data_IF_459957759498
#
_entry.id   IF_459957759498
#
_cell.length_a   1.000
_cell.length_b   1.000
_cell.length_c   1.000
_cell.angle_alpha   90.00
_cell.angle_beta   90.00
_cell.angle_gamma   90.00
#
_symmetry.space_group_name_H-M   'P 1'
#
loop_
_entity.id
_entity.type
_entity.pdbx_description
1 polymer ?
#
# COMPACT_ATOMS: atom_id res chain seq x y z
N UNK A 1 -3.69 48.46 13.55
CA UNK A 1 -5.37 48.18 13.57
C UNK A 1 -5.37 46.52 12.57
N UNK A 2 -5.79 45.91 13.28
CA UNK A 2 -5.48 44.38 12.57
C UNK A 2 -7.51 44.51 12.82
N UNK A 3 -6.76 42.94 11.20
CA UNK A 3 -8.01 42.59 10.74
C UNK A 3 -7.41 41.14 10.46
N UNK A 4 -8.68 40.32 10.41
CA UNK A 4 -8.39 38.72 10.78
C UNK A 4 -8.61 37.88 9.63
N UNK A 5 -7.26 36.95 9.82
CA UNK A 5 -6.73 35.96 9.00
C UNK A 5 -8.35 35.20 8.54
N UNK A 6 -8.41 34.17 7.57
CA UNK A 6 -9.44 33.50 7.01
C UNK A 6 -10.28 33.63 6.05
N UNK A 7 -9.87 33.92 4.51
CA UNK A 7 -10.73 33.56 3.80
C UNK A 7 -10.68 32.11 2.64
N UNK A 8 -11.33 31.21 3.22
CA UNK A 8 -12.41 29.80 2.76
C UNK A 8 -12.31 30.51 1.31
N UNK A 9 -11.79 30.18 0.54
CA UNK A 9 -12.64 30.37 -1.10
C UNK A 9 -12.48 28.52 -1.78
N UNK A 10 -14.11 28.62 -1.37
CA UNK A 10 -14.84 27.63 -1.92
C UNK A 10 -14.85 27.51 -3.26
N UNK A 11 -13.99 27.56 -4.46
CA UNK A 11 -14.57 27.13 -6.15
C UNK A 11 -15.21 26.28 -6.33
N UNK A 12 -16.83 25.99 -6.15
CA UNK A 12 -17.74 25.25 -6.60
C UNK A 12 -17.72 25.36 -8.19
N UNK A 13 -17.23 24.23 -9.13
CA UNK A 13 -18.06 24.56 -10.74
C UNK A 13 -19.38 23.48 -10.58
N UNK A 14 -20.11 24.58 -10.74
CA UNK A 14 -21.79 23.82 -11.41
C UNK A 14 -21.85 24.10 -13.08
N UNK A 15 -22.13 22.91 -13.67
CA UNK A 15 -22.11 23.02 -15.08
C UNK A 15 -23.12 22.32 -15.46
N UNK A 16 -23.98 23.62 -16.17
CA UNK A 16 -25.53 23.27 -17.12
C UNK A 16 -25.03 23.01 -18.47
N UNK A 17 -25.00 22.55 -19.64
CA UNK A 17 -24.86 22.64 -21.19
C UNK A 17 -25.23 23.82 -22.02
N UNK A 18 -24.34 23.82 -22.22
CA UNK A 18 -24.56 25.56 -22.94
C UNK A 18 -23.32 25.72 -24.21
N UNK A 19 -23.88 26.03 -25.11
CA UNK A 19 -22.77 26.00 -26.61
C UNK A 19 -21.86 27.06 -26.80
N UNK A 20 -20.81 26.62 -27.38
CA UNK A 20 -19.69 27.49 -27.73
C UNK A 20 -20.50 29.13 -27.94
N UNK A 21 -19.32 29.94 -27.25
CA UNK A 21 -18.99 31.24 -27.60
C UNK A 21 -18.60 32.01 -26.68
N UNK A 22 -17.40 32.41 -26.47
CA UNK A 22 -16.78 33.37 -25.24
C UNK A 22 -17.54 34.14 -25.01
N UNK A 23 -17.73 34.51 -23.87
CA UNK A 23 -18.72 35.95 -23.26
C UNK A 23 -18.43 35.70 -21.40
N UNK A 24 -17.87 36.73 -20.77
CA UNK A 24 -17.39 36.85 -19.35
C UNK A 24 -18.54 37.28 -18.72
N UNK A 25 -19.18 37.00 -18.34
CA UNK A 25 -20.76 37.29 -17.40
C UNK A 25 -20.57 37.69 -16.41
N UNK A 26 -20.57 39.10 -15.98
CA UNK A 26 -20.76 39.25 -14.38
C UNK A 26 -21.86 39.50 -13.62
N UNK A 27 -21.57 38.63 -12.56
CA UNK A 27 -23.02 38.91 -11.46
C UNK A 27 -23.04 40.00 -10.54
N UNK A 28 -24.08 40.70 -10.70
CA UNK A 28 -24.51 41.26 -10.20
C UNK A 28 -24.97 41.13 -8.74
N UNK A 29 -23.91 41.78 -7.72
CA UNK A 29 -24.04 41.37 -5.95
C UNK A 29 -25.21 42.55 -5.96
N UNK A 30 -26.20 41.64 -5.30
CA UNK A 30 -27.11 42.34 -4.24
C UNK A 30 -27.12 42.52 -2.80
N UNK A 31 -27.33 44.03 -2.45
CA UNK A 31 -26.94 44.62 -1.26
C UNK A 31 -26.96 43.77 0.13
N UNK A 32 -27.72 42.80 0.12
CA UNK A 32 -27.18 41.42 1.38
C UNK A 32 -26.34 40.66 1.82
N UNK A 33 -25.12 40.53 0.97
CA UNK A 33 -23.80 40.19 0.81
C UNK A 33 -22.71 40.83 1.33
N UNK A 34 -22.86 42.10 1.86
CA UNK A 34 -21.92 42.64 2.48
C UNK A 34 -20.57 41.91 3.88
N UNK A 35 -21.13 40.76 4.44
CA UNK A 35 -20.79 40.83 5.68
C UNK A 35 -20.12 38.97 5.89
N UNK A 36 -19.99 38.28 4.56
CA UNK A 36 -19.18 37.47 4.15
C UNK A 36 -18.50 37.13 2.63
N UNK A 37 -17.36 38.22 2.71
CA UNK A 37 -16.73 38.22 1.34
C UNK A 37 -16.08 36.57 1.31
N UNK A 38 -16.92 35.77 0.73
CA UNK A 38 -16.67 34.65 -0.54
C UNK A 38 -17.18 35.16 -1.80
N UNK A 39 -15.93 35.40 -2.71
CA UNK A 39 -15.95 36.10 -4.04
C UNK A 39 -15.42 34.48 -5.09
N UNK A 40 -16.42 34.03 -5.37
CA UNK A 40 -16.03 32.63 -5.82
C UNK A 40 -16.24 33.13 -7.57
N UNK A 41 -15.10 32.99 -8.06
CA UNK A 41 -15.10 33.26 -10.12
C UNK A 41 -14.74 31.93 -10.46
N UNK A 42 -15.53 31.51 -11.78
CA UNK A 42 -15.61 30.51 -12.36
C UNK A 42 -14.59 30.48 -13.86
N UNK A 43 -13.50 30.16 -13.95
CA UNK A 43 -12.95 29.94 -14.92
C UNK A 43 -13.22 28.65 -15.82
N UNK A 44 -14.15 28.91 -17.49
CA UNK A 44 -14.03 27.91 -18.40
C UNK A 44 -12.58 26.90 -18.69
N UNK A 45 -12.50 25.94 -18.65
CA UNK A 45 -11.30 25.38 -18.81
C UNK A 45 -11.65 23.75 -19.90
N UNK A 46 -11.29 23.64 -20.77
CA UNK A 46 -11.38 22.53 -21.37
C UNK A 46 -10.57 21.39 -20.89
N UNK A 47 -11.26 19.99 -21.73
CA UNK A 47 -10.36 19.02 -21.53
C UNK A 47 -9.08 18.65 -21.18
N UNK A 48 -8.67 18.99 -22.70
CA UNK A 48 -6.67 19.37 -23.09
C UNK A 48 -6.36 20.24 -22.11
N UNK A 49 -6.52 21.55 -21.80
CA UNK A 49 -6.26 22.37 -20.75
C UNK A 49 -6.49 21.79 -19.43
N UNK A 50 -7.21 21.26 -18.93
CA UNK A 50 -7.17 20.73 -17.57
C UNK A 50 -5.99 19.59 -17.32
N UNK A 51 -5.87 18.57 -18.96
CA UNK A 51 -4.88 17.86 -18.52
C UNK A 51 -3.13 18.69 -18.38
N UNK A 52 -3.03 19.59 -18.95
CA UNK A 52 -1.87 20.24 -18.57
C UNK A 52 -1.45 20.83 -17.57
N UNK A 53 -3.14 21.58 -16.90
CA UNK A 53 -3.18 22.29 -15.74
C UNK A 53 -3.48 21.03 -14.59
N UNK A 54 -3.34 20.04 -14.64
CA UNK A 54 -3.30 18.54 -13.45
C UNK A 54 -1.36 18.42 -13.57
N UNK A 55 -1.36 18.40 -14.78
CA UNK A 55 0.36 18.19 -14.77
C UNK A 55 1.66 18.59 -14.46
N UNK A 56 0.67 20.34 -14.37
CA UNK A 56 1.58 21.22 -13.53
C UNK A 56 1.02 21.60 -12.53
N UNK A 57 0.50 21.05 -11.59
CA UNK A 57 -0.65 21.17 -10.19
C UNK A 57 0.38 22.47 -9.58
N UNK A 58 1.40 21.10 -9.15
CA UNK A 58 2.48 22.12 -8.24
C UNK A 58 2.72 23.25 -8.27
N UNK A 59 3.38 23.53 -9.39
CA UNK A 59 3.84 24.51 -10.03
C UNK A 59 2.71 25.62 -10.38
N UNK A 60 1.80 25.60 -10.63
CA UNK A 60 0.46 26.80 -10.39
C UNK A 60 0.39 27.03 -9.24
N UNK A 61 0.21 26.04 -8.05
CA UNK A 61 -0.21 26.51 -6.71
C UNK A 61 1.02 27.13 -5.99
N UNK A 62 2.12 26.72 -6.28
CA UNK A 62 3.15 27.73 -5.83
C UNK A 62 3.45 29.17 -6.44
N UNK A 63 3.17 29.30 -7.68
CA UNK A 63 2.73 30.92 -8.40
C UNK A 63 1.39 31.47 -7.92
N UNK A 64 0.30 30.90 -7.32
CA UNK A 64 -0.71 31.01 -6.70
C UNK A 64 -0.49 31.93 -5.18
N UNK A 65 0.45 31.16 -4.43
CA UNK A 65 0.78 31.36 -3.24
C UNK A 65 1.68 31.92 -3.06
N UNK A 66 2.76 32.22 -4.22
CA UNK A 66 3.53 33.50 -3.84
C UNK A 66 3.11 34.64 -4.42
N UNK A 67 2.52 34.90 -5.25
CA UNK A 67 2.28 35.92 -6.03
C UNK A 67 0.78 36.30 -5.28
N UNK A 68 0.21 35.58 -5.04
CA UNK A 68 -1.30 35.85 -3.89
C UNK A 68 -1.85 35.45 -2.62
N UNK A 69 -0.69 34.83 -2.11
CA UNK A 69 -0.77 34.10 -0.49
C UNK A 69 -1.87 33.38 -0.50
N UNK A 70 -2.16 32.55 -1.38
CA UNK A 70 -3.89 31.77 -1.72
C UNK A 70 -3.48 30.13 -1.68
N UNK A 71 -3.64 29.59 -1.03
CA UNK A 71 -3.76 28.16 -0.53
C UNK A 71 -4.98 27.47 -1.50
N UNK A 72 -4.22 27.28 -3.00
CA UNK A 72 -5.47 26.59 -4.05
C UNK A 72 -5.55 25.29 -4.31
N UNK A 73 -6.48 24.33 -4.36
CA UNK A 73 -6.85 23.19 -4.65
C UNK A 73 -7.64 22.69 -5.57
N UNK A 74 -6.34 21.84 -6.86
CA UNK A 74 -7.91 21.70 -7.89
C UNK A 74 -8.48 20.24 -7.88
N UNK A 75 -9.71 20.63 -7.61
CA UNK A 75 -10.72 19.70 -7.43
C UNK A 75 -10.93 19.54 -8.86
N UNK A 76 -11.04 18.41 -9.53
CA UNK A 76 -11.82 17.70 -10.91
C UNK A 76 -13.01 17.39 -10.57
N UNK A 77 -14.23 18.29 -10.96
CA UNK A 77 -16.15 17.44 -10.47
C UNK A 77 -15.79 16.26 -11.39
N UNK A 78 -15.93 15.48 -10.16
CA UNK A 78 -16.78 14.40 -10.81
C UNK A 78 -17.98 14.09 -11.66
N UNK A 79 -18.39 13.67 -12.95
CA UNK A 79 -19.91 13.62 -13.15
C UNK A 79 -20.35 12.78 -12.14
N UNK A 80 -21.69 13.35 -12.10
CA UNK A 80 -22.99 13.02 -11.06
C UNK A 80 -23.00 11.44 -11.75
N UNK A 81 -22.29 10.55 -11.12
CA UNK A 81 -23.75 9.17 -10.18
C UNK A 81 -22.48 8.93 -8.60
N UNK A 82 -22.40 8.86 -8.42
CA UNK A 82 -22.14 8.77 -6.71
C UNK A 82 -21.29 7.10 -6.71
N UNK A 83 -20.40 7.14 -6.37
CA UNK A 83 -19.66 6.57 -5.48
C UNK A 83 -18.23 6.88 -5.42
N UNK A 84 -17.66 7.63 -4.59
CA UNK A 84 -16.25 8.04 -4.10
C UNK A 84 -15.62 6.81 -4.28
N UNK A 85 -14.15 6.83 -5.37
CA UNK A 85 -13.61 5.74 -5.12
C UNK A 85 -12.61 5.62 -3.34
N UNK A 86 -13.09 4.90 -2.46
CA UNK A 86 -12.90 4.88 -1.78
C UNK A 86 -11.55 3.81 -0.86
N UNK A 87 -10.70 3.97 -0.34
CA UNK A 87 -9.55 3.32 0.30
C UNK A 87 -10.22 2.85 1.70
N UNK A 88 -10.76 1.72 1.74
CA UNK A 88 -11.19 1.21 3.25
C UNK A 88 -10.25 0.31 4.36
N UNK A 89 -9.28 -0.14 3.77
CA UNK A 89 -8.09 -1.20 4.38
C UNK A 89 -6.79 -0.92 3.40
N UNK A 90 -5.62 -0.81 4.27
CA UNK A 90 -4.25 -1.05 3.61
C UNK A 90 -3.51 -2.07 4.63
N UNK A 91 -2.32 -2.53 4.10
CA UNK A 91 -1.76 -2.81 4.79
C UNK A 91 -0.20 -3.70 3.88
N UNK A 92 0.44 -3.35 4.37
CA UNK A 92 1.95 -3.75 3.23
C UNK A 92 2.21 -5.34 4.07
N UNK A 93 2.41 -5.93 2.66
CA UNK A 93 2.48 -7.69 2.89
C UNK A 93 4.21 -8.06 3.02
N UNK A 94 4.97 -7.54 2.38
CA UNK A 94 6.30 -7.86 2.50
C UNK A 94 6.85 -6.19 1.94
N UNK A 95 8.17 -5.75 2.25
CA UNK A 95 8.69 -4.38 2.26
C UNK A 95 8.84 -4.29 0.35
N UNK A 96 8.08 -3.37 0.58
CA UNK A 96 7.96 -2.87 -1.03
C UNK A 96 6.57 -3.22 -1.76
N UNK A 97 5.56 -4.23 -0.89
CA UNK A 97 4.50 -4.54 -1.36
C UNK A 97 3.14 -4.66 -0.60
N UNK A 98 2.29 -3.57 -0.95
CA UNK A 98 1.11 -3.60 -0.24
C UNK A 98 -0.09 -4.47 -0.86
N UNK A 99 -0.86 -4.21 0.04
CA UNK A 99 -2.65 -4.74 -0.31
C UNK A 99 -3.54 -4.18 0.18
N UNK A 100 -4.61 -3.28 -0.63
CA UNK A 100 -5.18 -2.90 -0.16
C UNK A 100 -7.06 -3.05 -0.63
N UNK A 101 -7.74 -2.57 0.36
CA UNK A 101 -9.62 -2.72 -0.48
C UNK A 101 -10.00 -1.56 0.06
N UNK A 102 -10.80 -1.43 -1.59
CA UNK A 102 -11.01 0.00 -2.13
C UNK A 102 -12.76 -0.28 -2.54
N UNK A 103 -13.49 0.78 -2.43
CA UNK A 103 -15.05 0.61 -2.79
C UNK A 103 -14.57 1.63 -3.84
N UNK A 104 -15.04 1.06 -4.64
CA UNK A 104 -14.94 1.55 -6.43
C UNK A 104 -15.48 0.58 -7.61
N UNK A 105 -15.44 1.32 -9.17
CA UNK A 105 -15.86 0.49 -10.09
C UNK A 105 -14.58 -0.06 -10.89
N UNK A 106 -14.23 -1.00 -10.80
CA UNK A 106 -13.44 -1.56 -11.66
C UNK A 106 -13.43 -0.93 -13.14
N UNK A 107 -14.48 -0.56 -13.69
CA UNK A 107 -14.10 -0.20 -14.91
C UNK A 107 -13.47 1.22 -15.33
N UNK A 108 -13.16 2.28 -13.75
CA UNK A 108 -12.50 3.14 -14.06
C UNK A 108 -11.26 3.73 -13.36
N UNK A 109 -11.24 2.08 -12.48
CA UNK A 109 -10.08 1.99 -11.71
C UNK A 109 -8.41 1.84 -12.15
N UNK A 110 -8.09 3.04 -12.10
CA UNK A 110 -6.67 2.92 -12.61
C UNK A 110 -5.11 2.42 -12.10
N UNK A 111 -5.37 1.09 -12.67
CA UNK A 111 -4.61 0.30 -12.50
C UNK A 111 -3.53 -0.65 -13.64
N UNK A 112 -2.32 -0.81 -13.51
CA UNK A 112 -2.13 -1.41 -14.87
C UNK A 112 -2.21 -2.60 -15.07
N UNK A 113 -3.17 -3.55 -14.57
CA UNK A 113 -4.33 -4.60 -14.81
C UNK A 113 -5.56 -4.75 -14.29
N UNK A 114 -6.29 -4.60 -14.28
CA UNK A 114 -7.94 -5.51 -13.99
C UNK A 114 -7.92 -6.59 -14.46
N UNK A 115 -8.25 -7.38 -12.67
CA UNK A 115 -8.85 -8.67 -13.38
C UNK A 115 -10.26 -8.88 -13.50
N UNK A 116 -10.41 -9.71 -14.44
CA UNK A 116 -11.82 -10.24 -15.49
C UNK A 116 -12.89 -11.29 -14.39
N UNK A 117 -13.67 -11.27 -13.99
CA UNK A 117 -14.52 -13.07 -13.65
C UNK A 117 -14.91 -13.56 -14.60
N UNK A 118 -14.29 -13.99 -15.47
CA UNK A 118 -14.76 -14.81 -16.35
C UNK A 118 -15.11 -16.03 -16.46
N UNK A 119 -15.56 -16.50 -17.62
CA UNK A 119 -16.30 -18.02 -17.98
C UNK A 119 -15.15 -18.65 -18.67
N UNK A 120 -15.33 -20.15 -19.08
CA UNK A 120 -14.17 -21.16 -19.51
C UNK A 120 -14.23 -20.17 -21.06
N UNK A 121 -15.54 -19.85 -21.51
CA UNK A 121 -14.93 -19.17 -22.89
C UNK A 121 -14.78 -18.24 -23.40
N UNK A 122 -14.64 -17.11 -22.22
CA UNK A 122 -14.81 -15.36 -22.42
C UNK A 122 -15.77 -14.78 -23.10
N UNK A 123 -16.74 -15.21 -22.71
CA UNK A 123 -17.66 -14.79 -23.25
C UNK A 123 -18.92 -13.82 -22.16
N UNK A 124 -17.89 -12.38 -22.54
CA UNK A 124 -18.33 -11.33 -21.28
C UNK A 124 -19.93 -10.63 -21.15
N UNK A 125 -20.83 -12.24 -21.51
CA UNK A 125 -22.28 -11.51 -21.19
C UNK A 125 -23.07 -10.93 -19.70
N UNK A 126 -22.65 -11.15 -19.00
CA UNK A 126 -22.90 -10.16 -17.77
C UNK A 126 -22.30 -10.46 -16.65
N UNK A 127 -22.48 -9.35 -15.21
CA UNK A 127 -22.38 -9.14 -14.58
C UNK A 127 -20.88 -7.92 -14.62
N UNK A 128 -19.84 -8.64 -14.29
CA UNK A 128 -18.26 -7.32 -14.25
C UNK A 128 -17.93 -7.32 -15.46
N UNK A 129 -17.52 -8.51 -16.10
CA UNK A 129 -17.24 -8.86 -17.56
C UNK A 129 -18.46 -8.18 -18.55
N UNK A 130 -19.41 -7.69 -17.98
CA UNK A 130 -20.04 -7.19 -19.06
C UNK A 130 -20.37 -5.83 -19.31
N UNK A 131 -19.89 -5.11 -17.64
CA UNK A 131 -19.35 -4.10 -17.05
C UNK A 131 -17.76 -3.25 -17.85
N UNK A 132 -17.12 -4.08 -17.96
CA UNK A 132 -15.54 -4.29 -18.32
C UNK A 132 -15.75 -3.92 -20.08
N UNK A 133 -16.79 -4.92 -20.89
CA UNK A 133 -16.47 -4.82 -22.04
C UNK A 133 -17.16 -3.88 -22.57
N UNK A 134 -18.47 -3.42 -21.85
CA UNK A 134 -19.08 -2.19 -22.44
C UNK A 134 -18.24 -0.68 -21.77
N UNK A 135 -17.57 -0.70 -21.12
CA UNK A 135 -16.49 0.90 -20.48
C UNK A 135 -15.42 0.80 -21.32
N UNK A 136 -14.83 -0.48 -21.71
CA UNK A 136 -12.97 -0.68 -22.59
C UNK A 136 -13.54 -0.75 -24.21
N UNK A 137 -14.82 -1.29 -24.43
CA UNK A 137 -14.98 -0.93 -26.18
C UNK A 137 -15.54 -3.09 -26.59
N UNK A 138 -15.98 -2.90 -27.67
CA UNK A 138 -16.38 -4.42 -28.08
C UNK A 138 -14.81 -5.00 -28.31
N UNK A 139 -13.61 -4.41 -28.49
CA UNK A 139 -12.57 -5.04 -29.19
C UNK A 139 -12.16 -5.96 -27.81
N UNK A 140 -12.11 -6.16 -26.35
CA UNK A 140 -12.28 -6.48 -25.29
C UNK A 140 -12.79 -8.26 -25.90
N UNK A 141 -13.61 -7.90 -26.08
CA UNK A 141 -14.60 -9.28 -26.20
C UNK A 141 -13.90 -10.36 -27.92
N UNK A 142 -13.62 -8.86 -28.70
CA UNK A 142 -13.21 -9.81 -29.80
C UNK A 142 -11.86 -10.43 -29.79
N UNK A 143 -10.60 -9.67 -29.02
CA UNK A 143 -9.52 -10.13 -28.49
C UNK A 143 -9.96 -11.65 -27.87
N UNK A 144 -11.00 -11.72 -27.21
CA UNK A 144 -11.35 -12.93 -26.65
C UNK A 144 -11.57 -13.85 -26.98
N UNK A 145 -12.45 -13.41 -28.20
CA UNK A 145 -13.21 -14.84 -29.39
C UNK A 145 -12.44 -15.02 -29.88
N UNK A 146 -10.78 -14.45 -30.51
CA UNK A 146 -9.59 -14.89 -30.96
C UNK A 146 -8.79 -15.51 -30.23
N UNK A 147 -8.32 -15.42 -28.76
CA UNK A 147 -7.84 -16.59 -27.78
C UNK A 147 -8.64 -17.55 -27.60
N UNK A 148 -9.78 -17.71 -27.53
CA UNK A 148 -10.50 -19.46 -27.09
C UNK A 148 -10.37 -19.57 -29.43
N UNK A 149 -10.17 -19.25 -29.77
CA UNK A 149 -9.84 -19.84 -31.23
C UNK A 149 -9.03 -20.47 -31.22
N UNK A 150 -8.06 -19.77 -30.99
CA UNK A 150 -6.59 -20.35 -31.35
C UNK A 150 -6.27 -21.76 -29.91
N UNK A 151 -6.86 -20.88 -28.93
CA UNK A 151 -6.21 -21.80 -27.64
C UNK A 151 -7.22 -22.70 -26.79
N UNK A 152 -8.35 -22.67 -27.56
CA UNK A 152 -9.48 -23.30 -27.17
C UNK A 152 -9.87 -22.81 -25.78
N UNK A 153 -10.81 -23.17 -24.68
CA UNK A 153 -11.57 -22.88 -23.66
C UNK A 153 -9.95 -23.08 -22.29
N UNK A 154 -10.52 -21.81 -21.82
CA UNK A 154 -9.82 -21.48 -20.65
C UNK A 154 -10.36 -22.27 -19.63
N UNK A 155 -9.60 -23.49 -19.14
CA UNK A 155 -10.16 -24.13 -17.60
C UNK A 155 -10.47 -23.32 -16.44
N UNK A 156 -11.09 -23.84 -15.81
CA UNK A 156 -11.71 -23.38 -14.21
C UNK A 156 -10.39 -23.36 -13.02
N UNK A 157 -9.38 -22.04 -13.28
CA UNK A 157 -8.72 -21.77 -12.09
C UNK A 157 -7.62 -21.66 -12.79
N UNK A 158 -7.81 -21.25 -14.33
CA UNK A 158 -6.49 -20.94 -15.22
C UNK A 158 -7.56 -19.19 -15.71
N UNK A 159 -5.93 -18.63 -16.21
CA UNK A 159 -6.22 -17.11 -16.46
C UNK A 159 -6.27 -16.87 -18.24
N UNK A 160 -6.28 -16.07 -18.86
CA UNK A 160 -6.07 -15.72 -20.38
C UNK A 160 -5.70 -14.30 -20.18
N UNK A 161 -5.23 -13.56 -20.77
CA UNK A 161 -5.23 -11.84 -21.31
C UNK A 161 -4.67 -11.68 -22.35
N UNK A 162 -5.48 -10.16 -22.28
CA UNK A 162 -6.50 -9.41 -23.79
C UNK A 162 -6.33 -7.95 -23.02
N UNK A 163 -5.93 -7.34 -24.12
CA UNK A 163 -5.75 -5.93 -24.11
C UNK A 163 -6.58 -5.33 -23.44
N UNK A 164 -6.60 -3.99 -23.15
CA UNK A 164 -7.77 -3.31 -22.31
C UNK A 164 -8.62 -2.60 -23.21
N UNK A 165 -8.57 -2.18 -24.51
CA UNK A 165 -8.74 -1.61 -25.09
C UNK A 165 -9.19 -0.18 -24.75
N UNK A 166 -10.10 0.66 -23.94
CA UNK A 166 -10.50 2.15 -23.65
C UNK A 166 -10.53 1.88 -22.08
N UNK A 167 -10.51 1.01 -21.48
CA UNK A 167 -10.13 1.34 -19.75
C UNK A 167 -8.55 2.00 -19.44
N UNK A 168 -8.72 2.42 -18.22
CA UNK A 168 -7.56 2.74 -18.05
C UNK A 168 -6.38 2.34 -17.06
N UNK A 169 -6.41 0.97 -17.67
CA UNK A 169 -5.37 0.17 -17.46
C UNK A 169 -4.70 -0.70 -18.95
N UNK A 170 -3.40 -1.26 -18.38
CA UNK A 170 -2.54 -1.28 -19.54
C UNK A 170 -3.07 -2.82 -20.43
N UNK A 171 -3.62 -4.11 -19.56
CA UNK A 171 -4.08 -5.08 -19.74
C UNK A 171 -5.16 -5.31 -19.06
N UNK A 172 -6.00 -6.92 -19.66
CA UNK A 172 -6.92 -7.51 -18.86
C UNK A 172 -6.83 -8.91 -18.45
N UNK A 173 -6.39 -9.73 -16.91
CA UNK A 173 -6.55 -10.36 -16.76
C UNK A 173 -7.45 -11.37 -16.40
N UNK A 174 -7.94 -12.08 -17.59
CA UNK A 174 -9.75 -13.15 -17.03
C UNK A 174 -9.36 -13.99 -16.40
N UNK A 175 -9.24 -14.33 -15.28
CA UNK A 175 -9.93 -15.28 -14.43
C UNK A 175 -10.95 -16.06 -14.60
N UNK A 176 -10.44 -17.36 -14.80
CA UNK A 176 -11.60 -18.25 -14.78
C UNK A 176 -12.46 -19.08 -13.33
N UNK A 177 -12.70 -18.50 -12.55
CA UNK A 177 -13.33 -19.37 -11.23
C UNK A 177 -14.28 -19.73 -11.23
N UNK A 178 -14.48 -21.10 -9.88
CA UNK A 178 -15.08 -22.08 -9.92
C UNK A 178 -16.28 -21.72 -10.00
N UNK A 179 -17.78 -22.70 -10.35
CA UNK A 179 -18.78 -22.06 -10.09
C UNK A 179 -19.41 -22.88 -8.85
N UNK A 180 -20.11 -22.40 -7.67
CA UNK A 180 -20.10 -23.31 -6.25
C UNK A 180 -20.95 -24.00 -6.30
N UNK A 181 -20.59 -25.48 -5.89
CA UNK A 181 -21.13 -26.80 -5.99
C UNK A 181 -20.77 -27.06 -4.62
N UNK A 182 -21.73 -27.07 -3.52
CA UNK A 182 -21.81 -27.13 -2.30
C UNK A 182 -20.94 -28.23 -1.57
N UNK A 183 -21.53 -29.79 -2.62
CA UNK A 183 -21.08 -31.01 -2.89
C UNK A 183 -19.72 -31.18 -2.71
N UNK A 184 -19.27 -30.48 -4.11
CA UNK A 184 -17.92 -30.82 -4.19
C UNK A 184 -17.15 -28.87 -3.54
N UNK A 185 -16.99 -28.33 -2.53
CA UNK A 185 -16.73 -27.39 -1.98
C UNK A 185 -15.17 -27.65 -2.00
N UNK A 186 -14.29 -28.18 -1.78
CA UNK A 186 -12.84 -28.40 -1.73
C UNK A 186 -12.30 -28.16 -2.70
N UNK A 187 -12.84 -28.97 -3.85
CA UNK A 187 -12.62 -28.77 -5.17
C UNK A 187 -12.99 -27.06 -5.94
N UNK A 188 -13.90 -26.84 -5.02
CA UNK A 188 -14.69 -25.05 -5.70
C UNK A 188 -13.09 -24.10 -4.46
N UNK A 189 -12.73 -24.74 -3.64
CA UNK A 189 -11.58 -23.85 -3.06
C UNK A 189 -10.54 -23.77 -3.42
N UNK A 190 -10.51 -25.19 -3.76
CA UNK A 190 -9.08 -25.42 -4.60
C UNK A 190 -8.44 -24.46 -6.33
N UNK A 191 -9.89 -24.46 -6.25
CA UNK A 191 -9.93 -23.92 -7.69
C UNK A 191 -9.73 -22.58 -8.24
N UNK A 192 -10.26 -21.78 -6.88
CA UNK A 192 -10.39 -20.13 -6.53
C UNK A 192 -8.35 -20.01 -6.53
N UNK A 193 -8.29 -20.96 -5.21
CA UNK A 193 -6.83 -20.47 -4.94
C UNK A 193 -5.85 -20.82 -6.07
N UNK A 194 -6.30 -21.52 -7.34
CA UNK A 194 -5.57 -21.77 -8.40
C UNK A 194 -5.27 -20.48 -9.27
N UNK A 195 -6.80 -19.85 -9.28
CA UNK A 195 -6.96 -18.67 -10.24
C UNK A 195 -6.37 -17.64 -9.64
N UNK A 196 -6.25 -17.28 -8.36
CA UNK A 196 -5.59 -16.46 -7.49
C UNK A 196 -4.21 -16.80 -7.33
N UNK A 197 -3.20 -17.78 -7.61
CA UNK A 197 -2.28 -17.72 -8.21
C UNK A 197 -1.38 -17.22 -9.19
N UNK A 198 -2.42 -17.87 -10.10
CA UNK A 198 -2.07 -17.60 -11.88
C UNK A 198 -1.96 -15.97 -12.19
N UNK A 199 -3.15 -15.50 -11.23
CA UNK A 199 -2.91 -13.86 -11.77
C UNK A 199 -1.72 -13.44 -11.00
N UNK A 200 -1.58 -13.67 -9.96
CA UNK A 200 0.10 -13.33 -8.87
C UNK A 200 1.00 -13.55 -9.90
N UNK A 201 1.41 -15.05 -9.92
CA UNK A 201 2.56 -15.53 -11.46
C UNK A 201 2.29 -15.00 -12.56
N UNK A 202 1.16 -14.51 -12.99
CA UNK A 202 1.18 -13.51 -14.03
C UNK A 202 1.85 -12.33 -13.75
N UNK A 203 1.36 -11.62 -12.97
CA UNK A 203 1.20 -10.14 -12.40
C UNK A 203 3.29 -10.10 -12.16
N UNK A 204 4.38 -11.51 -11.81
CA UNK A 204 5.43 -11.33 -10.70
C UNK A 204 6.31 -11.75 -12.11
N UNK A 205 5.86 -12.65 -12.83
CA UNK A 205 6.93 -14.01 -13.96
C UNK A 205 6.53 -13.71 -14.77
N UNK A 206 5.30 -13.40 -15.23
CA UNK A 206 4.97 -13.47 -17.37
C UNK A 206 5.07 -11.84 -17.52
N UNK A 207 5.12 -10.81 -16.79
CA UNK A 207 4.46 -9.41 -16.93
C UNK A 207 5.77 -8.20 -15.79
N UNK A 208 6.54 -7.95 -15.65
CA UNK A 208 7.97 -7.17 -15.25
C UNK A 208 7.36 -5.87 -15.39
N UNK A 209 6.57 -5.05 -16.33
CA UNK A 209 6.06 -3.87 -16.33
C UNK A 209 4.53 -4.07 -15.51
N UNK A 210 4.20 -4.84 -14.49
CA UNK A 210 3.14 -4.69 -13.84
C UNK A 210 3.72 -4.36 -12.49
N UNK A 211 3.17 -2.84 -11.89
CA UNK A 211 3.34 -2.26 -10.60
C UNK A 211 1.73 -2.52 -9.89
N UNK A 212 1.06 -2.82 -10.28
CA UNK A 212 -0.67 -2.54 -9.65
C UNK A 212 -1.23 -3.73 -10.37
N UNK A 213 -2.32 -4.19 -9.38
CA UNK A 213 -3.03 -5.38 -9.82
C UNK A 213 -4.75 -4.69 -9.23
N UNK A 214 -5.96 -4.81 -10.02
CA UNK A 214 -6.75 -4.62 -9.17
C UNK A 214 -7.80 -6.31 -9.34
N UNK A 215 -8.08 -6.98 -8.30
CA UNK A 215 -8.68 -8.23 -7.80
C UNK A 215 -10.23 -7.74 -7.03
N UNK A 216 -11.39 -8.27 -8.19
CA UNK A 216 -12.53 -8.73 -7.85
C UNK A 216 -12.88 -9.73 -6.63
N UNK A 217 -13.81 -10.21 -6.35
CA UNK A 217 -14.36 -11.03 -5.48
C UNK A 217 -15.04 -12.26 -6.55
N UNK A 218 -13.84 -12.78 -7.07
CA UNK A 218 -13.41 -13.96 -7.84
C UNK A 218 -14.63 -14.61 -7.33
N UNK A 219 -15.68 -15.45 -8.54
CA UNK A 219 -17.13 -16.46 -8.66
C UNK A 219 -17.98 -15.82 -7.70
N UNK A 220 -17.66 -14.69 -6.46
CA UNK A 220 -19.00 -14.45 -5.39
C UNK A 220 -20.46 -13.95 -6.30
N UNK A 221 -20.21 -13.30 -7.24
CA UNK A 221 -21.60 -13.15 -8.30
C UNK A 221 -22.24 -14.15 -9.01
N UNK A 222 -22.42 -13.85 -10.19
CA UNK A 222 -23.02 -15.39 -10.88
C UNK A 222 -22.77 -16.53 -11.15
N UNK A 223 -21.56 -16.56 -9.95
CA UNK A 223 -21.38 -18.17 -9.53
C UNK A 223 -21.61 -18.47 -8.58
N UNK A 224 -22.33 -17.82 -7.54
CA UNK A 224 -22.77 -17.73 -6.80
C UNK A 224 -21.99 -18.80 -5.22
N UNK A 225 -20.61 -18.24 -5.12
CA UNK A 225 -19.48 -18.16 -4.30
C UNK A 225 -19.79 -17.77 -2.95
N UNK A 226 -20.15 -18.54 -1.94
CA UNK A 226 -20.49 -17.77 -0.72
C UNK A 226 -19.42 -16.76 -0.33
N UNK A 227 -20.02 -15.37 -0.50
CA UNK A 227 -19.36 -14.46 -0.47
C UNK A 227 -17.96 -14.09 1.05
N UNK A 228 -18.18 -14.77 1.92
CA UNK A 228 -17.94 -14.61 3.25
C UNK A 228 -16.50 -15.64 3.14
N UNK A 229 -16.08 -16.70 2.53
CA UNK A 229 -16.09 -17.62 1.72
C UNK A 229 -14.79 -17.48 0.74
N UNK A 230 -15.31 -16.96 -0.15
CA UNK A 230 -14.47 -16.23 -1.66
C UNK A 230 -13.35 -14.87 -0.84
N UNK A 231 -13.93 -14.05 -0.26
CA UNK A 231 -13.20 -13.28 0.31
C UNK A 231 -11.95 -14.36 1.04
N UNK A 232 -12.18 -14.61 1.94
CA UNK A 232 -11.34 -15.52 3.30
C UNK A 232 -10.36 -15.77 2.14
N UNK A 233 -10.65 -16.88 1.32
CA UNK A 233 -9.91 -17.63 0.24
C UNK A 233 -9.02 -16.68 -0.45
N UNK A 234 -9.45 -15.97 -1.18
CA UNK A 234 -8.62 -14.59 -2.09
C UNK A 234 -7.58 -14.10 -0.87
N UNK A 235 -8.08 -13.30 0.07
CA UNK A 235 -6.68 -12.99 0.81
C UNK A 235 -5.89 -13.85 1.50
N UNK A 236 -6.44 -14.75 2.39
CA UNK A 236 -5.49 -15.63 2.72
C UNK A 236 -4.59 -16.47 1.68
N UNK A 237 -5.06 -16.84 0.24
CA UNK A 237 -4.17 -17.05 -0.78
C UNK A 237 -2.61 -16.04 -1.18
N UNK A 238 -3.22 -14.80 -1.23
CA UNK A 238 -2.60 -13.93 -1.26
C UNK A 238 -1.32 -13.73 -0.46
N UNK A 239 -1.90 -13.99 1.17
CA UNK A 239 -1.02 -14.18 2.26
C UNK A 239 -0.26 -14.69 2.11
N UNK A 240 -0.75 -16.01 1.62
CA UNK A 240 0.53 -17.44 1.59
C UNK A 240 1.42 -17.76 0.56
N UNK A 241 1.03 -16.77 -0.37
CA UNK A 241 1.33 -16.33 -1.64
C UNK A 241 3.06 -15.86 -1.40
N UNK A 242 2.78 -14.85 -0.61
CA UNK A 242 4.05 -13.59 -0.60
C UNK A 242 4.69 -14.79 0.58
N UNK A 243 4.19 -15.19 1.58
CA UNK A 243 4.72 -15.90 2.86
C UNK A 243 6.30 -16.73 2.06
N UNK A 244 5.71 -17.72 1.05
CA UNK A 244 6.09 -18.65 0.50
C UNK A 244 7.54 -18.21 -0.63
N UNK A 245 7.30 -16.71 -1.51
CA UNK A 245 8.31 -16.90 -2.13
C UNK A 245 8.80 -15.06 -2.12
N UNK A 246 10.21 -15.21 -2.73
CA UNK A 246 11.04 -14.28 -2.52
C UNK A 246 10.36 -13.41 -4.22
N UNK A 247 10.11 -12.29 -3.79
CA UNK A 247 9.42 -11.05 -5.04
C UNK A 247 10.95 -10.89 -5.70
N UNK A 248 11.03 -11.37 -7.01
CA UNK A 248 11.64 -10.36 -7.73
C UNK A 248 11.28 -10.07 -9.21
N UNK A 249 9.75 -9.82 -8.59
CA UNK A 249 8.95 -8.62 -9.73
C UNK A 249 9.10 -7.40 -9.49
N UNK A 250 8.09 -6.56 -10.41
CA UNK A 250 7.88 -4.97 -9.51
C UNK A 250 6.71 -4.64 -9.18
N UNK A 251 5.79 -5.79 -9.26
CA UNK A 251 4.13 -5.59 -8.26
C UNK A 251 5.16 -4.66 -6.87
N UNK A 252 3.76 -3.63 -7.14
CA UNK A 252 3.73 -3.17 -5.59
C UNK A 252 2.67 -2.99 -5.35
N UNK A 253 1.63 -2.74 -5.76
CA UNK A 253 0.18 -2.70 -5.01
C UNK A 253 -0.96 -4.34 -5.99
N UNK A 254 -1.55 -4.33 -4.84
CA UNK A 254 -2.45 -5.45 -4.92
C UNK A 254 -4.03 -4.87 -4.29
N UNK A 255 -4.89 -4.49 -5.24
CA UNK A 255 -5.92 -3.51 -4.85
C UNK A 255 -7.38 -5.10 -4.86
N UNK A 256 -8.23 -4.96 -3.99
CA UNK A 256 -9.07 -5.52 -3.70
C UNK A 256 -10.70 -4.62 -4.10
N UNK A 257 -11.27 -5.09 -5.15
CA UNK A 257 -11.75 -3.67 -5.70
C UNK A 257 -13.16 -4.33 -5.42
N UNK A 258 -14.43 -3.62 -4.80
CA UNK A 258 -15.70 -3.52 -5.38
C UNK A 258 -16.31 -2.71 -5.29
N UNK A 259 -17.45 -2.49 -6.09
CA UNK A 259 -18.76 -0.63 -6.14
C UNK A 259 -19.64 -1.13 -4.69
N UNK A 260 -19.98 -2.86 -4.49
CA UNK A 260 -20.81 -2.80 -3.57
C UNK A 260 -20.68 -3.52 -2.44
N UNK A 261 -20.99 -2.19 -1.25
CA UNK A 261 -20.87 -2.06 0.44
C UNK A 261 -20.60 -3.15 0.41
N UNK A 262 -21.79 -4.95 0.70
CA UNK A 262 -21.58 -5.79 1.19
C UNK A 262 -19.95 -6.59 0.96
N UNK A 263 -19.69 -6.20 -0.41
CA UNK A 263 -18.48 -7.61 -0.87
C UNK A 263 -16.99 -6.04 -0.09
N UNK A 264 -17.01 -5.20 -0.52
CA UNK A 264 -16.27 -4.17 0.51
C UNK A 264 -16.16 -4.33 1.95
N UNK A 265 -16.86 -4.45 2.36
CA UNK A 265 -17.11 -5.71 4.24
C UNK A 265 -16.15 -6.58 4.04
N UNK A 266 -17.05 -7.64 3.33
CA UNK A 266 -16.45 -8.67 3.24
C UNK A 266 -14.80 -8.64 3.51
N UNK A 267 -14.49 -7.98 1.76
CA UNK A 267 -13.33 -8.41 2.12
C UNK A 267 -12.22 -7.47 2.99
N UNK A 268 -12.63 -6.20 3.52
CA UNK A 268 -11.87 -5.54 5.13
C UNK A 268 -12.27 -6.33 6.17
N UNK A 269 -13.59 -7.09 6.16
CA UNK A 269 -13.13 -7.75 7.63
C UNK A 269 -12.50 -9.55 7.43
N UNK A 270 -11.71 -10.30 6.09
CA UNK A 270 -11.13 -10.78 5.98
C UNK A 270 -9.77 -10.09 5.89
N UNK A 271 -9.85 -9.35 5.35
CA UNK A 271 -8.18 -8.66 5.62
C UNK A 271 -7.68 -8.14 6.77
N UNK A 272 -8.86 -7.60 7.70
CA UNK A 272 -8.36 -7.36 9.23
C UNK A 272 -7.70 -8.63 9.98
N UNK A 273 -9.29 -10.18 9.71
CA UNK A 273 -8.72 -11.08 10.25
C UNK A 273 -7.49 -11.90 10.03
N UNK A 274 -6.96 -11.80 8.87
CA UNK A 274 -6.00 -12.31 8.17
C UNK A 274 -4.72 -11.96 8.34
N UNK A 275 -4.65 -10.55 8.18
CA UNK A 275 -3.75 -9.73 8.02
C UNK A 275 -3.32 -8.91 8.74
N UNK A 276 -4.23 -8.90 10.22
CA UNK A 276 -4.34 -7.64 11.09
C UNK A 276 -4.25 -6.54 11.01
N UNK A 277 -4.38 -5.72 11.93
CA UNK A 277 -4.54 -4.10 12.07
C UNK A 277 -4.44 -3.52 10.30
N UNK A 278 -5.57 -2.68 10.26
CA UNK A 278 -5.70 -1.55 9.47
C UNK A 278 -4.55 -0.55 9.10
N UNK A 279 -3.59 -0.34 8.44
CA UNK A 279 -2.53 0.76 8.60
C UNK A 279 -3.09 1.85 7.52
N UNK A 280 -4.38 2.30 7.26
CA UNK A 280 -5.06 3.19 6.62
C UNK A 280 -4.68 4.82 7.32
N UNK A 281 -5.37 4.29 8.92
CA UNK A 281 -4.82 5.50 10.29
C UNK A 281 -3.71 5.95 9.95
N UNK A 282 -2.70 4.86 10.28
CA UNK A 282 -1.49 5.38 10.12
C UNK A 282 -0.82 6.21 9.20
N UNK A 283 -1.20 6.95 7.97
CA UNK A 283 -0.59 7.51 6.79
C UNK A 283 -1.51 8.75 7.14
N UNK A 284 -2.42 8.74 7.87
CA UNK A 284 -3.62 9.96 7.77
C UNK A 284 -2.95 11.23 8.75
N UNK A 285 -2.00 11.03 9.67
CA UNK A 285 -0.96 12.57 10.18
C UNK A 285 0.73 11.86 9.61
N UNK A 286 0.86 12.84 7.83
CA UNK A 286 1.96 13.07 7.18
C UNK A 286 2.25 14.46 8.65
N UNK A 287 2.70 14.47 9.43
CA UNK A 287 3.48 15.71 9.70
C UNK A 287 4.65 15.06 9.10
N UNK A 288 4.98 16.01 8.50
CA UNK A 288 6.70 16.01 8.04
C UNK A 288 7.18 14.14 7.46
N UNK A 289 7.74 14.37 6.57
CA UNK A 289 8.60 13.42 5.54
C UNK A 289 9.69 13.02 6.89
N UNK A 290 9.73 12.23 7.39
CA UNK A 290 10.64 11.49 8.05
C UNK A 290 12.67 11.96 7.71
N UNK A 291 13.29 12.46 8.33
CA UNK A 291 14.56 12.57 7.49
C UNK A 291 14.78 11.18 6.95
N UNK A 292 16.14 11.54 5.73
CA UNK A 292 16.61 9.92 5.27
C UNK A 292 17.03 8.95 6.21
N UNK A 293 17.17 9.37 7.42
CA UNK A 293 18.22 8.35 8.63
C UNK A 293 16.55 8.00 9.59
N UNK A 294 15.55 7.89 9.39
CA UNK A 294 14.30 7.43 9.93
C UNK A 294 13.81 6.65 9.54
N UNK A 295 13.26 5.05 9.64
CA UNK A 295 12.36 4.62 9.07
C UNK A 295 11.84 4.18 10.35
N UNK A 296 10.12 4.29 9.93
CA UNK A 296 9.13 3.84 10.68
C UNK A 296 8.32 2.63 10.62
N UNK A 297 8.82 1.78 11.43
CA UNK A 297 7.74 0.39 11.80
C UNK A 297 6.36 0.50 12.41
N UNK A 298 5.42 -0.60 12.35
CA UNK A 298 4.54 -0.46 12.73
C UNK A 298 4.46 -0.38 14.20
N UNK A 299 5.32 -1.04 15.30
CA UNK A 299 5.35 -0.59 16.56
C UNK A 299 7.25 -0.38 17.37
N UNK A 300 8.01 0.25 16.29
CA UNK A 300 8.86 0.92 16.43
C UNK A 300 9.52 2.09 15.45
N UNK A 301 10.40 3.07 16.13
CA UNK A 301 11.00 3.89 15.04
C UNK A 301 12.58 3.79 15.04
N UNK A 302 12.84 3.10 13.56
CA UNK A 302 14.43 3.21 13.81
C UNK A 302 15.20 4.02 13.01
N UNK A 303 16.06 4.83 13.65
CA UNK A 303 16.93 6.25 13.50
C UNK A 303 18.68 5.56 13.41
N UNK A 304 18.71 6.18 11.80
CA UNK A 304 20.27 5.96 11.35
C UNK A 304 20.78 7.40 12.57
N UNK A 305 21.34 7.21 13.32
CA UNK A 305 22.12 8.06 13.73
C UNK A 305 23.25 8.14 13.84
N UNK A 306 24.48 9.17 12.90
CA UNK A 306 25.31 9.55 12.87
C UNK A 306 26.16 9.94 14.30
N UNK A 307 27.09 9.28 15.13
CA UNK A 307 27.71 9.68 16.06
C UNK A 307 28.72 8.82 16.99
N UNK A 308 28.54 9.32 18.20
CA UNK A 308 29.32 8.56 19.05
C UNK A 308 28.49 7.57 20.43
N UNK A 309 28.74 6.27 20.14
CA UNK A 309 27.55 5.91 20.64
C UNK A 309 27.48 5.93 22.49
N UNK A 310 28.61 6.84 22.85
CA UNK A 310 28.93 7.23 24.64
C UNK A 310 28.21 8.10 24.52
N UNK A 311 27.88 9.00 23.78
CA UNK A 311 27.17 10.57 23.96
C UNK A 311 25.72 9.91 23.11
N UNK A 312 25.39 8.56 22.85
CA UNK A 312 24.03 8.32 22.83
C UNK A 312 22.81 8.61 24.15
N UNK A 313 21.37 9.45 24.10
CA UNK A 313 20.80 9.27 25.08
C UNK A 313 19.78 8.62 24.54
N UNK A 314 19.77 7.34 24.96
CA UNK A 314 18.92 6.20 24.86
C UNK A 314 18.60 5.52 25.99
N UNK A 315 17.62 4.75 26.67
CA UNK A 315 17.42 3.91 27.46
C UNK A 315 18.20 2.64 27.97
N UNK A 316 18.79 1.99 26.30
CA UNK A 316 19.85 1.04 26.37
C UNK A 316 20.58 1.26 25.46
N UNK A 317 22.01 1.02 25.74
CA UNK A 317 22.77 0.58 25.04
C UNK A 317 23.63 -0.77 24.67
N UNK A 318 23.39 -1.15 23.35
CA UNK A 318 24.15 -2.27 23.44
C UNK A 318 24.97 -2.59 23.04
N UNK A 319 26.27 -3.51 23.54
CA UNK A 319 28.00 -3.73 23.48
C UNK A 319 28.18 -4.78 23.25
N UNK A 320 29.23 -5.04 22.06
CA UNK A 320 29.52 -5.86 21.88
C UNK A 320 31.05 -6.51 22.26
N UNK A 321 31.02 -7.86 22.72
CA UNK A 321 31.97 -7.99 23.79
C UNK A 321 32.97 -9.55 23.81
N UNK A 322 33.99 -9.90 23.86
CA UNK A 322 34.37 -10.95 23.58
C UNK A 322 35.09 -11.71 24.99
N UNK A 323 34.37 -12.44 25.49
CA UNK A 323 34.67 -12.83 27.51
C UNK A 323 36.47 -12.94 27.21
N UNK A 324 37.17 -13.00 26.40
CA UNK A 324 38.68 -13.10 26.68
C UNK A 324 39.44 -11.82 27.08
N UNK A 325 38.56 -10.68 26.47
CA UNK A 325 39.35 -9.41 26.49
C UNK A 325 38.69 -8.12 27.22
N UNK A 326 37.42 -8.87 27.72
CA UNK A 326 36.45 -7.61 28.00
C UNK A 326 36.19 -6.29 27.23
N UNK A 327 36.44 -5.05 27.79
CA UNK A 327 36.56 -3.75 27.36
C UNK A 327 37.69 -3.33 26.85
N UNK A 328 38.72 -4.31 26.34
CA UNK A 328 40.05 -3.84 25.74
C UNK A 328 40.15 -4.15 24.64
N UNK A 329 39.08 -5.30 23.64
CA UNK A 329 39.50 -5.56 22.68
C UNK A 329 38.79 -4.55 21.39
N UNK A 330 37.64 -4.31 21.37
CA UNK A 330 36.51 -3.41 20.49
C UNK A 330 36.36 -1.85 21.05
N UNK A 331 36.77 -0.94 19.74
CA UNK A 331 36.57 0.51 19.82
C UNK A 331 35.44 0.67 20.79
N UNK A 332 34.46 -0.02 20.68
CA UNK A 332 32.91 0.27 20.57
C UNK A 332 33.00 0.25 22.17
N UNK A 333 33.36 -0.97 22.69
CA UNK A 333 34.00 -1.03 23.98
C UNK A 333 34.68 -0.50 25.23
N UNK A 334 35.55 0.35 24.62
CA UNK A 334 36.48 1.21 24.57
C UNK A 334 35.86 2.40 24.83
N UNK A 335 35.34 3.04 24.02
CA UNK A 335 34.14 4.14 23.71
C UNK A 335 33.10 4.13 25.06
N UNK A 336 33.21 3.23 25.05
CA UNK A 336 32.15 2.98 26.50
C UNK A 336 32.42 2.80 27.87
N UNK A 337 33.77 2.18 28.15
CA UNK A 337 34.11 2.23 29.54
C UNK A 337 34.88 3.53 29.43
N UNK A 338 35.70 4.05 28.72
CA UNK A 338 36.18 5.49 29.00
C UNK A 338 34.74 6.55 29.47
N UNK A 339 32.99 6.66 29.05
CA UNK A 339 32.61 7.22 29.20
C UNK A 339 31.89 6.43 30.52
N UNK A 340 31.45 5.77 30.60
CA UNK A 340 31.19 4.91 31.35
C UNK A 340 31.88 5.20 33.14
N UNK A 341 33.20 5.10 33.08
CA UNK A 341 34.48 4.96 33.77
C UNK A 341 34.25 3.15 34.71
N UNK A 342 35.41 3.03 35.11
CA UNK A 342 35.83 1.99 35.34
C UNK A 342 34.99 0.71 36.15
N UNK A 343 33.47 1.69 36.60
CA UNK A 343 32.37 0.87 37.70
C UNK A 343 31.75 0.00 36.56
N UNK A 344 31.77 0.07 35.17
CA UNK A 344 31.11 -1.01 34.36
C UNK A 344 31.99 -2.12 34.51
N UNK A 345 33.00 -2.30 34.03
CA UNK A 345 33.94 -2.84 34.36
C UNK A 345 33.95 -3.92 35.98
N UNK A 346 33.99 -3.46 36.94
CA UNK A 346 33.98 -4.18 37.84
C UNK A 346 32.53 -5.08 38.15
N UNK A 347 31.16 -4.12 37.57
CA UNK A 347 29.95 -4.57 37.65
C UNK A 347 29.67 -5.67 36.45
N UNK A 348 30.71 -5.51 35.60
CA UNK A 348 30.74 -6.80 34.49
C UNK A 348 31.04 -7.88 35.00
N UNK A 349 32.40 -7.52 35.67
CA UNK A 349 33.44 -8.69 36.36
C UNK A 349 32.57 -9.46 37.23
N UNK A 350 32.31 -8.57 37.97
CA UNK A 350 30.89 -9.10 39.43
C UNK A 350 29.87 -10.80 38.70
N UNK A 351 28.86 -9.95 37.56
CA UNK A 351 28.37 -10.98 37.01
C UNK A 351 28.60 -11.91 36.64
N UNK A 352 30.00 -11.72 35.98
CA UNK A 352 30.68 -12.39 35.00
C UNK A 352 31.03 -13.79 35.91
N UNK A 353 31.76 -13.72 37.24
CA UNK A 353 32.01 -14.68 38.08
C UNK A 353 30.93 -15.40 38.59
N UNK A 354 29.44 -14.88 38.74
CA UNK A 354 28.71 -15.48 39.34
C UNK A 354 27.66 -16.25 38.33
N UNK A 355 27.42 -16.05 37.12
CA UNK A 355 27.14 -17.03 36.16
C UNK A 355 27.59 -18.04 35.48
N UNK A 356 27.29 -19.06 35.51
CA UNK A 356 27.68 -20.86 34.60
C UNK A 356 27.98 -20.40 33.05
N UNK A 357 29.15 -20.72 32.84
CA UNK A 357 30.05 -20.10 31.09
C UNK A 357 28.88 -20.81 29.80
N UNK A 358 27.89 -21.07 30.23
CA UNK A 358 27.21 -22.35 29.22
C UNK A 358 26.15 -21.49 28.95
N UNK A 359 24.84 -20.81 29.45
CA UNK A 359 23.78 -20.27 28.92
C UNK A 359 23.07 -19.22 28.65
N UNK A 360 24.50 -18.06 29.09
CA UNK A 360 24.05 -16.48 28.82
C UNK A 360 24.45 -15.74 27.51
N UNK A 361 23.81 -15.30 26.67
CA UNK A 361 24.32 -14.94 25.35
C UNK A 361 24.42 -13.13 25.76
N UNK A 362 23.83 -12.73 26.78
CA UNK A 362 23.22 -11.24 27.18
C UNK A 362 23.75 -10.68 28.23
N UNK A 363 24.67 -10.22 29.18
CA UNK A 363 24.91 -9.74 30.54
C UNK A 363 24.50 -8.09 30.53
N UNK A 364 24.29 -7.70 31.57
CA UNK A 364 23.23 -6.45 31.81
C UNK A 364 24.09 -5.80 32.67
N UNK A 365 24.70 -4.95 32.76
CA UNK A 365 24.98 -3.34 33.43
C UNK A 365 24.09 -1.74 33.54
N UNK A 366 24.30 -1.52 34.86
CA UNK A 366 23.89 -0.10 34.59
C UNK A 366 24.92 0.43 33.82
N UNK A 367 24.01 2.14 33.32
CA UNK A 367 25.23 2.81 32.33
C UNK A 367 25.92 3.56 33.24
N UNK A 368 25.89 3.87 34.18
CA UNK A 368 26.90 4.61 35.18
C UNK A 368 26.72 5.90 34.89
N UNK A 369 28.19 6.31 34.09
CA UNK A 369 27.95 7.91 33.91
C UNK A 369 27.51 7.87 32.51
N UNK A 370 26.84 7.19 31.43
CA UNK A 370 26.40 7.25 30.46
C UNK A 370 24.76 7.40 30.63
N UNK A 371 24.61 8.13 29.33
CA UNK A 371 22.92 8.57 30.07
C UNK A 371 21.94 7.64 29.75
N UNK A 372 22.56 6.12 29.53
CA UNK A 372 21.30 5.29 29.40
C UNK A 372 21.43 4.90 30.83
N UNK A 373 20.48 3.77 30.72
CA UNK A 373 19.78 3.20 32.71
C UNK A 373 20.70 2.03 32.52
N UNK A 374 20.58 1.15 31.46
CA UNK A 374 20.95 -0.15 31.31
C UNK A 374 22.36 -0.14 30.07
N UNK A 375 23.51 -1.08 30.30
CA UNK A 375 24.27 -1.74 28.88
C UNK A 375 24.19 -3.20 28.83
N UNK A 376 23.56 -3.41 28.06
CA UNK A 376 23.26 -4.82 27.41
C UNK A 376 24.95 -4.97 26.26
N UNK A 377 25.56 -6.22 27.34
CA UNK A 377 26.64 -6.49 26.83
C UNK A 377 26.86 -8.02 26.09
N UNK A 378 26.53 -8.05 24.88
CA UNK A 378 26.08 -9.50 23.65
C UNK A 378 27.63 -9.80 23.53
N UNK A 379 27.79 -11.21 24.51
CA UNK A 379 29.03 -12.07 24.05
C UNK A 379 29.06 -12.79 23.24
N UNK A 380 30.29 -12.27 22.30
CA UNK A 380 30.81 -13.34 21.46
C UNK A 380 31.88 -14.64 22.06
N UNK A 381 31.42 -15.40 21.55
CA UNK A 381 31.92 -16.81 22.17
C UNK A 381 33.08 -17.15 20.51
N UNK A 382 34.40 -16.96 20.79
CA UNK A 382 35.11 -17.41 19.68
C UNK A 382 34.70 -18.77 18.92
N UNK A 383 34.11 -19.99 19.52
CA UNK A 383 33.59 -20.86 19.21
C UNK A 383 32.15 -21.28 17.92
N UNK A 384 32.31 -20.00 18.19
CA UNK A 384 30.88 -19.85 16.58
C UNK A 384 32.10 -19.11 15.17
N UNK A 385 32.60 -20.40 15.07
CA UNK A 385 32.99 -19.97 13.46
C UNK A 385 32.50 -20.30 12.10
N UNK A 386 32.35 -19.16 11.65
CA UNK A 386 31.42 -19.01 10.21
C UNK A 386 30.20 -20.04 9.33
N UNK A 387 30.37 -21.01 10.15
CA UNK A 387 29.47 -22.40 9.44
C UNK A 387 28.34 -22.22 9.42
N UNK A 388 27.34 -21.63 10.84
CA UNK A 388 25.98 -22.03 11.65
C UNK A 388 25.52 -20.84 11.15
N UNK A 389 25.17 -20.21 10.50
CA UNK A 389 24.70 -18.59 10.33
C UNK A 389 23.96 -18.94 8.73
N UNK A 390 24.17 -20.05 7.78
CA UNK A 390 24.00 -19.94 6.74
C UNK A 390 22.96 -21.58 6.88
N UNK A 391 21.89 -21.81 7.86
CA UNK A 391 20.98 -22.57 7.59
C UNK A 391 19.73 -22.39 8.56
N UNK A 392 18.82 -22.09 8.25
CA UNK A 392 17.65 -22.36 8.33
C UNK A 392 16.71 -22.15 7.29
N UNK A 393 16.01 -23.30 7.07
CA UNK A 393 15.46 -23.70 5.68
C UNK A 393 14.47 -22.97 5.85
#
# INVERSE_FOLDING_TARGET
MDFPKKILAHTCPQWRKGSTEGGCLSYKCSETDIYRRSCSWQIPINHDDLKIVKKNESQLCEVLQDKFGCISILVSPAQEHNSESLQVFRKMLTPGLTLSVWKDNLTRHAVDAVVNAANEDLKHGGGLALALVKAGGQEIQEESTRFISIHGKVPTGEIAVTGAGKLPCKLIIHAVGPRWVEVDRERCIHKLQTAIKNILDYAIFYNMYLETVAIPALSSGIFNFPLNLCTQIIVETIRLYFQGVQTTGNLKEIHLVSNEEPTVAAFKAASETILGMNELRSWGNQEATPPFNTMVMSNFTVHIVRGQIELQETDVIVNSITPSHCFEAGLVSRSILQQAGDEIEQEFKKQTSQTSQDSQLVLVTKGFKLSCQYVFHVLWNSEYSRTDMVRSK
#
